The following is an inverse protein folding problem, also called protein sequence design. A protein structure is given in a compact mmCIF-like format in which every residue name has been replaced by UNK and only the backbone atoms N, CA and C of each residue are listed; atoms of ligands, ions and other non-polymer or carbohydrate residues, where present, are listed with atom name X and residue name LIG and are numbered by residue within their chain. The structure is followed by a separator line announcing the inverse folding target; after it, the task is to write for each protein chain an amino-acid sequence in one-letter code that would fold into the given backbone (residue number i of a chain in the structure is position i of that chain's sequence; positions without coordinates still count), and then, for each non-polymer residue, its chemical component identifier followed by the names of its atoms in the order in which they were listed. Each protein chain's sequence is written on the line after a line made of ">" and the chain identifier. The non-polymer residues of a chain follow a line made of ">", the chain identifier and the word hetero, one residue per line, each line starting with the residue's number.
data_IF_017857092572
#
_entry.id   IF_017857092572
#
_cell.length_a   1.000
_cell.length_b   1.000
_cell.length_c   1.000
_cell.angle_alpha   90.00
_cell.angle_beta   90.00
_cell.angle_gamma   90.00
#
_symmetry.space_group_name_H-M   'P 1'
#
loop_
_entity.id
_entity.type
_entity.pdbx_description
1 polymer ?
#
# COMPACT_ATOMS: atom_id res chain seq x y z
N UNK A 1 -47.90 0.16 4.51
CA UNK A 1 -47.17 -1.07 3.59
C UNK A 1 -46.13 -0.18 2.70
N UNK A 2 -46.56 0.58 1.32
CA UNK A 2 -45.88 0.95 1.02
C UNK A 2 -45.03 2.22 1.44
N UNK A 3 -45.41 2.52 2.05
CA UNK A 3 -44.41 4.09 2.37
C UNK A 3 -42.66 3.31 3.11
N UNK A 4 -42.55 2.52 3.26
CA UNK A 4 -41.27 1.83 4.15
C UNK A 4 -40.52 1.21 3.08
N UNK A 5 -40.97 0.80 1.67
CA UNK A 5 -40.67 0.28 0.49
C UNK A 5 -39.82 1.81 0.11
N UNK A 6 -40.19 2.62 -0.56
CA UNK A 6 -39.65 4.06 -0.65
C UNK A 6 -38.58 4.44 0.03
N UNK A 7 -38.61 4.19 1.38
CA UNK A 7 -37.61 4.26 1.88
C UNK A 7 -36.32 3.66 2.16
N UNK A 8 -36.58 2.81 1.77
CA UNK A 8 -35.46 1.66 1.58
C UNK A 8 -34.95 1.80 0.31
N UNK A 9 -35.58 1.97 -0.69
CA UNK A 9 -34.98 2.33 -2.11
C UNK A 9 -34.03 3.41 -2.25
N UNK A 10 -34.47 3.90 -1.53
CA UNK A 10 -33.14 5.94 -1.28
C UNK A 10 -31.93 5.52 -0.66
N UNK A 11 -32.39 4.93 0.68
CA UNK A 11 -30.77 4.77 1.34
C UNK A 11 -30.12 3.79 1.08
N UNK A 12 -30.51 3.23 0.60
CA UNK A 12 -29.38 1.88 -0.10
C UNK A 12 -28.37 2.35 -1.33
N UNK A 13 -28.71 3.30 -2.34
CA UNK A 13 -27.59 3.66 -2.90
C UNK A 13 -26.58 4.69 -2.25
N UNK A 14 -27.08 5.62 -1.03
CA UNK A 14 -26.34 6.23 -0.35
C UNK A 14 -25.19 5.70 0.30
N UNK A 15 -25.11 4.56 0.90
CA UNK A 15 -24.07 3.89 1.52
C UNK A 15 -22.51 3.10 0.77
N UNK A 16 -22.70 3.12 -0.51
CA UNK A 16 -21.85 2.41 -1.40
C UNK A 16 -21.03 3.46 -1.41
N UNK A 17 -20.52 4.75 -1.70
CA UNK A 17 -19.70 5.37 -1.32
C UNK A 17 -18.92 5.56 -0.17
N UNK A 18 -19.46 5.17 0.45
CA UNK A 18 -19.21 5.31 2.33
C UNK A 18 -18.36 4.45 2.55
N UNK A 19 -18.65 2.93 2.39
CA UNK A 19 -18.13 1.84 2.32
C UNK A 19 -16.72 1.94 1.52
N UNK A 20 -17.04 2.49 0.29
CA UNK A 20 -15.74 2.67 -0.50
C UNK A 20 -14.35 3.60 -0.34
N UNK A 21 -15.38 4.42 0.39
CA UNK A 21 -13.83 5.16 0.88
C UNK A 21 -13.62 5.06 2.28
N UNK A 22 -14.29 4.32 2.77
CA UNK A 22 -13.82 3.07 4.33
C UNK A 22 -12.61 2.33 3.98
N UNK A 23 -13.27 1.49 2.86
CA UNK A 23 -12.11 0.36 1.95
C UNK A 23 -10.90 0.91 1.79
N UNK A 24 -10.73 2.30 1.11
CA UNK A 24 -9.45 3.06 0.76
C UNK A 24 -8.98 3.24 1.86
N UNK A 25 -9.21 3.60 2.94
CA UNK A 25 -8.87 4.52 4.11
C UNK A 25 -7.90 3.21 4.60
N UNK A 26 -9.01 2.19 4.83
CA UNK A 26 -8.14 0.66 5.56
C UNK A 26 -7.28 -0.14 4.31
N UNK A 27 -7.42 0.15 3.26
CA UNK A 27 -6.26 -0.32 2.68
C UNK A 27 -5.26 0.81 2.52
N UNK A 28 -5.20 1.92 2.69
CA UNK A 28 -3.99 2.95 2.60
C UNK A 28 -3.60 2.45 3.71
N UNK A 29 -3.47 2.37 5.39
CA UNK A 29 -3.14 2.12 6.30
C UNK A 29 -2.83 0.54 6.25
N UNK A 30 -3.52 0.24 5.64
CA UNK A 30 -2.33 -1.14 6.09
C UNK A 30 -1.13 -1.32 4.86
N UNK A 31 -1.20 -0.81 3.84
CA UNK A 31 0.39 -0.70 2.78
C UNK A 31 1.39 0.17 3.67
N UNK A 32 0.69 1.36 4.40
CA UNK A 32 1.34 2.36 5.35
C UNK A 32 2.27 1.27 6.46
N UNK A 33 1.22 0.38 6.95
CA UNK A 33 1.67 -0.44 8.16
C UNK A 33 2.65 -1.34 7.84
N UNK A 34 2.61 -2.02 6.15
CA UNK A 34 3.32 -3.14 5.33
C UNK A 34 4.61 -2.30 5.07
N UNK A 35 4.79 -1.17 4.86
CA UNK A 35 5.84 -0.33 4.75
C UNK A 35 7.06 -0.19 5.90
N UNK A 36 6.00 0.33 6.92
CA UNK A 36 7.06 0.36 8.59
C UNK A 36 7.29 -1.13 8.92
N UNK A 37 6.14 -1.55 8.79
CA UNK A 37 6.96 -3.25 9.75
C UNK A 37 7.88 -3.91 8.35
N UNK A 38 8.42 -3.67 7.47
CA UNK A 38 9.11 -3.57 6.63
C UNK A 38 10.31 -3.23 6.87
N UNK A 39 10.63 -1.81 6.74
CA UNK A 39 11.84 -1.14 7.68
C UNK A 39 11.94 -1.62 8.77
N UNK A 40 11.47 -1.55 9.91
CA UNK A 40 11.66 -2.56 11.20
C UNK A 40 12.37 -3.89 11.33
N UNK A 41 11.77 -4.28 10.43
CA UNK A 41 12.54 -5.89 10.20
C UNK A 41 13.72 -5.76 9.79
N UNK A 42 13.97 -4.38 8.79
CA UNK A 42 15.35 -4.97 8.16
C UNK A 42 15.87 -4.11 8.97
N UNK A 43 15.73 -3.13 9.90
CA UNK A 43 16.53 -2.78 10.99
C UNK A 43 17.03 -3.53 12.36
N UNK A 44 16.09 -4.46 12.78
CA UNK A 44 16.02 -5.39 13.72
C UNK A 44 17.12 -6.08 13.49
N UNK A 45 16.84 -6.65 12.15
CA UNK A 45 18.09 -8.21 11.78
C UNK A 45 18.82 -7.53 11.32
N UNK A 46 19.35 -6.63 10.70
CA UNK A 46 20.26 -6.08 9.58
C UNK A 46 20.21 -6.54 8.33
N UNK A 47 19.17 -6.92 7.90
CA UNK A 47 19.22 -7.85 6.92
C UNK A 47 17.89 -6.86 5.41
N UNK A 48 18.63 -6.87 4.48
CA UNK A 48 17.79 -6.54 3.24
C UNK A 48 16.50 -7.22 2.91
N UNK A 49 15.13 -6.32 3.74
CA UNK A 49 13.86 -6.37 3.23
C UNK A 49 13.19 -6.05 1.62
N UNK A 50 12.54 -6.85 1.17
CA UNK A 50 12.13 -6.14 -0.02
C UNK A 50 10.27 -5.68 0.56
N UNK A 51 10.02 -4.69 -0.31
CA UNK A 51 8.44 -4.86 -0.66
C UNK A 51 8.31 -4.60 -2.12
N UNK A 52 6.89 -5.76 -2.56
CA UNK A 52 6.52 -5.68 -3.57
C UNK A 52 5.59 -5.44 -4.00
N UNK A 53 4.80 -4.42 -4.69
CA UNK A 53 3.54 -3.76 -4.50
C UNK A 53 2.73 -4.44 -6.16
N UNK A 54 1.41 -4.71 -5.40
CA UNK A 54 0.76 -5.90 -6.37
C UNK A 54 -0.59 -5.16 -6.28
N UNK A 55 -1.23 -4.49 -7.44
CA UNK A 55 -2.24 -3.54 -7.30
C UNK A 55 -2.55 -2.95 -5.86
N UNK A 56 -3.64 -2.96 -5.34
CA UNK A 56 -4.00 -2.42 -4.06
C UNK A 56 -3.39 -4.11 -2.85
N UNK A 57 -2.82 -5.07 -3.29
CA UNK A 57 -1.81 -5.87 -2.59
C UNK A 57 -0.21 -5.89 -2.52
N UNK A 58 0.28 -6.44 -1.79
CA UNK A 58 1.89 -6.33 -1.57
C UNK A 58 2.40 -7.91 -1.13
N UNK A 59 3.78 -7.71 -1.43
CA UNK A 59 4.23 -8.96 -0.06
C UNK A 59 5.21 -8.33 0.18
N UNK A 60 5.87 -8.73 1.29
CA UNK A 60 6.76 -8.56 2.05
C UNK A 60 8.01 -9.90 2.23
N UNK A 61 9.04 -9.81 1.72
CA UNK A 61 9.78 -11.15 2.09
C UNK A 61 11.39 -10.14 2.06
N UNK A 62 12.19 -11.46 2.90
CA UNK A 62 13.77 -10.99 3.03
C UNK A 62 14.14 -11.33 1.14
N UNK A 63 15.65 -11.07 1.39
CA UNK A 63 16.87 -11.37 0.35
C UNK A 63 16.91 -13.21 -0.13
N UNK A 64 16.52 -13.63 1.42
CA UNK A 64 16.63 -15.32 1.62
C UNK A 64 15.12 -16.12 0.85
N UNK A 65 14.81 -15.30 0.00
CA UNK A 65 13.32 -15.52 -0.20
C UNK A 65 11.95 -16.08 0.77
N UNK A 66 12.37 -15.79 2.62
CA UNK A 66 11.55 -15.91 3.50
C UNK A 66 10.40 -14.44 3.36
N UNK A 67 9.24 -14.82 2.90
CA UNK A 67 7.94 -14.07 2.51
C UNK A 67 7.45 -14.12 4.22
N UNK A 68 7.14 -12.44 4.58
CA UNK A 68 7.17 -12.03 6.38
C UNK A 68 5.91 -11.66 5.94
N UNK A 69 5.17 -11.28 5.39
CA UNK A 69 3.81 -10.70 5.04
C UNK A 69 3.32 -10.58 3.73
N UNK A 70 1.81 -11.05 3.47
CA UNK A 70 1.51 -10.75 2.12
C UNK A 70 0.34 -10.40 2.03
N UNK A 71 -0.68 -9.45 1.74
CA UNK A 71 -1.92 -9.31 1.57
C UNK A 71 -2.32 -9.21 -0.11
N UNK A 72 -3.19 -9.56 -0.27
CA UNK A 72 -3.59 -10.14 -2.19
C UNK A 72 -4.30 -9.10 -2.25
N UNK A 73 -4.38 -8.56 -3.15
CA UNK A 73 -5.03 -7.37 -3.83
C UNK A 73 -6.56 -7.68 -4.54
N UNK A 74 -7.42 -7.98 -2.97
CA UNK A 74 -8.47 -8.09 -3.15
C UNK A 74 -9.31 -7.29 -3.54
N UNK A 75 -9.32 -6.68 -4.84
CA UNK A 75 -10.51 -5.03 -5.00
C UNK A 75 -11.41 -4.80 -4.64
N UNK A 76 -11.48 -4.49 -3.28
CA UNK A 76 -12.87 -4.21 -2.98
C UNK A 76 -13.74 -3.22 -3.71
N UNK A 77 -14.82 -3.81 -4.29
CA UNK A 77 -15.34 -3.07 -4.82
C UNK A 77 -15.68 -1.48 -4.96
N UNK A 78 -15.12 -0.49 -5.76
CA UNK A 78 -15.13 0.61 -6.04
C UNK A 78 -13.59 1.20 -5.24
N UNK A 79 -12.46 0.12 -4.84
CA UNK A 79 -11.27 1.00 -4.54
C UNK A 79 -10.55 0.85 -5.33
N UNK A 80 -9.58 1.36 -5.75
CA UNK A 80 -8.35 1.62 -7.11
C UNK A 80 -7.15 2.14 -6.18
N UNK A 81 -6.09 1.09 -6.73
CA UNK A 81 -5.07 1.51 -6.04
C UNK A 81 -3.94 2.17 -7.19
N UNK A 82 -2.95 2.90 -7.27
CA UNK A 82 -1.83 3.44 -7.88
C UNK A 82 -0.69 2.94 -7.05
N UNK A 83 -0.39 1.87 -7.28
CA UNK A 83 1.04 1.42 -6.31
C UNK A 83 2.04 2.15 -6.63
N UNK A 84 3.14 2.17 -5.63
CA UNK A 84 4.49 2.46 -6.01
C UNK A 84 5.31 1.83 -7.36
N UNK A 85 5.53 2.04 -8.52
CA UNK A 85 5.96 2.05 -9.55
C UNK A 85 7.04 0.60 -9.41
N UNK A 86 7.74 0.97 -8.65
CA UNK A 86 8.82 -0.18 -7.88
C UNK A 86 8.83 -0.31 -6.67
N UNK A 87 9.47 -1.97 -6.93
CA UNK A 87 9.93 -2.81 -5.71
C UNK A 87 11.01 -1.85 -4.89
N UNK A 88 10.37 -1.41 -3.68
CA UNK A 88 11.23 -0.92 -2.68
C UNK A 88 11.80 -1.82 -1.86
N UNK A 89 13.19 -1.63 -1.30
CA UNK A 89 13.84 -2.59 -0.59
C UNK A 89 14.38 -1.30 0.41
N UNK A 90 13.96 -1.99 1.96
CA UNK A 90 14.76 -1.37 3.00
C UNK A 90 16.07 -2.38 3.33
N UNK A 91 16.99 -1.25 3.27
CA UNK A 91 18.75 -1.83 4.20
C UNK A 91 18.75 -1.73 5.61
N UNK A 92 19.21 -2.56 5.99
CA UNK A 92 19.62 -2.71 7.13
C UNK A 92 19.88 -1.50 8.39
N UNK A 93 20.18 -0.32 7.58
CA UNK A 93 20.08 0.76 8.59
C UNK A 93 18.79 1.56 8.02
N UNK A 94 17.92 0.74 7.39
CA UNK A 94 16.53 1.61 7.29
C UNK A 94 16.63 2.55 6.12
N UNK A 95 17.14 2.65 5.35
CA UNK A 95 17.20 3.48 4.17
C UNK A 95 16.58 2.65 3.01
N UNK A 96 16.18 3.69 2.35
CA UNK A 96 15.22 2.91 0.89
C UNK A 96 16.16 3.10 -0.30
N UNK A 97 15.80 1.68 -1.02
CA UNK A 97 16.65 1.75 -2.51
C UNK A 97 15.48 0.78 -3.22
N UNK A 98 15.31 1.52 -4.60
CA UNK A 98 14.21 1.41 -5.45
C UNK A 98 14.83 0.42 -6.41
N UNK A 99 14.15 -1.00 -6.32
CA UNK A 99 15.25 -2.04 -7.50
C UNK A 99 13.82 -2.05 -8.47
N UNK A 100 14.56 -2.73 -10.04
CA UNK A 100 13.81 -2.71 -10.47
C UNK A 100 14.29 -4.09 -11.00
N UNK A 101 13.63 -4.87 -11.80
CA UNK A 101 13.40 -5.91 -12.22
C UNK A 101 14.31 -6.18 -13.71
N UNK A 102 14.98 -6.23 -13.81
CA UNK A 102 16.06 -6.21 -15.60
C UNK A 102 16.22 -7.97 -15.31
N UNK A 103 16.52 -7.92 -16.81
CA UNK A 103 16.61 -9.75 -17.72
C UNK A 103 18.17 -10.19 -16.75
N UNK A 104 19.00 -9.30 -16.27
CA UNK A 104 20.16 -10.15 -15.37
C UNK A 104 19.85 -9.89 -13.92
N UNK A 105 18.59 -9.97 -13.29
CA UNK A 105 17.93 -9.91 -11.92
C UNK A 105 17.62 -8.35 -11.36
N UNK A 106 17.26 -8.29 -9.99
CA UNK A 106 17.35 -7.30 -9.57
C UNK A 106 18.18 -6.10 -9.57
N UNK A 107 18.22 -4.82 -10.33
CA UNK A 107 18.85 -3.77 -9.70
C UNK A 107 18.44 -2.85 -8.94
N UNK A 108 19.12 -2.74 -7.87
CA UNK A 108 18.79 -1.59 -6.96
C UNK A 108 19.61 -0.27 -6.89
N UNK A 109 19.19 0.72 -6.97
CA UNK A 109 20.02 2.05 -7.09
C UNK A 109 19.08 2.64 -5.49
N UNK A 110 19.83 3.52 -4.22
CA UNK A 110 19.56 4.58 -3.10
C UNK A 110 18.33 5.42 -3.77
N UNK A 111 17.46 5.61 -3.33
CA UNK A 111 16.12 6.33 -3.79
C UNK A 111 16.87 7.65 -3.09
N UNK A 112 16.47 8.77 -4.30
CA UNK A 112 16.74 10.08 -4.10
C UNK A 112 15.88 11.09 -3.78
N UNK A 113 14.74 10.52 -4.10
CA UNK A 113 13.36 11.39 -4.22
C UNK A 113 12.34 10.31 -3.41
N UNK A 114 11.20 10.97 -2.91
CA UNK A 114 9.84 10.64 -2.41
C UNK A 114 9.25 9.25 -3.16
N UNK A 115 8.53 8.41 -2.83
CA UNK A 115 8.40 7.60 -4.04
C UNK A 115 6.42 7.41 -2.97
N UNK A 116 5.29 7.82 -3.96
CA UNK A 116 4.50 7.68 -3.84
C UNK A 116 3.33 6.82 -4.25
N UNK A 117 2.33 6.27 -2.99
CA UNK A 117 1.23 5.68 -3.85
C UNK A 117 0.22 6.17 -3.65
N UNK A 118 -0.97 5.79 -3.94
CA UNK A 118 -2.33 6.64 -4.24
C UNK A 118 -3.70 5.10 -3.76
N UNK A 119 -4.55 5.63 -2.89
CA UNK A 119 -5.36 4.72 -2.75
C UNK A 119 -6.80 5.82 -2.88
N UNK A 120 -7.88 5.11 -3.92
CA UNK A 120 -8.88 6.20 -3.43
C UNK A 120 -10.27 5.14 -3.77
N UNK A 121 -11.26 5.68 -3.47
CA UNK A 121 -12.76 4.86 -3.49
C UNK A 121 -13.29 5.44 -2.78
N UNK A 122 -14.57 5.88 -3.48
CA UNK A 122 -16.08 7.00 -2.77
C UNK A 122 -16.05 8.45 -2.65
N UNK A 123 -14.80 8.73 -3.65
CA UNK A 123 -14.69 10.15 -3.59
C UNK A 123 -13.23 10.32 -3.21
N UNK A 124 -12.83 9.70 -1.68
CA UNK A 124 -11.82 9.96 -1.11
C UNK A 124 -10.33 9.38 -1.77
N UNK A 125 -9.46 9.97 -1.24
CA UNK A 125 -7.86 10.06 -1.75
C UNK A 125 -6.82 9.91 -0.57
N UNK A 126 -6.46 8.86 -1.05
CA UNK A 126 -5.32 8.88 0.33
C UNK A 126 -4.28 8.39 -0.62
N UNK A 127 -2.65 8.99 0.21
CA UNK A 127 -1.49 9.43 -0.35
C UNK A 127 -0.33 8.25 0.43
N UNK A 128 -0.06 8.08 0.05
CA UNK A 128 1.42 7.31 1.09
C UNK A 128 2.48 7.44 0.51
N UNK A 129 3.42 8.36 1.31
CA UNK A 129 4.47 8.69 0.45
C UNK A 129 6.00 8.52 1.73
N UNK A 130 6.57 8.27 1.04
CA UNK A 130 7.89 7.12 1.45
C UNK A 130 8.83 7.98 0.94
N UNK A 131 9.35 8.15 1.81
CA UNK A 131 10.77 9.41 2.13
C UNK A 131 12.10 8.33 1.84
N UNK A 132 13.61 8.90 1.06
CA UNK A 132 14.42 7.92 0.83
C UNK A 132 15.67 7.49 2.17
N UNK A 133 14.85 8.30 4.22
CA UNK A 133 14.90 7.62 5.04
C UNK A 133 14.18 6.46 5.18
N UNK A 134 13.61 6.36 4.52
CA UNK A 134 12.43 5.24 5.36
C UNK A 134 11.58 5.55 5.98
N UNK A 135 11.29 7.14 5.89
CA UNK A 135 9.78 7.50 6.77
C UNK A 135 8.83 6.95 5.91
N UNK A 136 7.62 6.78 6.42
CA UNK A 136 6.20 6.79 5.83
C UNK A 136 5.00 7.94 6.27
N UNK A 137 5.00 8.22 5.40
CA UNK A 137 3.41 9.54 5.93
C UNK A 137 2.43 9.03 5.15
N UNK A 138 1.45 8.98 5.63
CA UNK A 138 -0.28 8.76 5.28
C UNK A 138 -0.72 10.25 5.11
N UNK A 139 -1.78 10.24 4.01
CA UNK A 139 -2.51 12.05 3.90
C UNK A 139 -3.43 11.47 3.46
N UNK A 140 -4.89 11.92 3.95
CA UNK A 140 -5.88 11.50 2.73
C UNK A 140 -7.20 12.97 2.95
N UNK A 141 -7.92 13.14 1.62
CA UNK A 141 -8.53 14.18 1.69
C UNK A 141 -10.06 13.33 1.24
#
# INVERSE_FOLDING_TARGET
>A
MALAAVLLAVAVPNLRPQVAAAHAKSTASQLADALRYARQYALNTSTLVTFTPSGCGYTVATTAGTQLLSASSGASSGVSCQALSQTVSFLGDGSVALCTQGAQGLSCSPASANSTATVSGGGSNWQIVLSPGGVVTTSGS
#
